data_IF_127507713078
#
_entry.id   IF_127507713078
#
_cell.length_a   1.000
_cell.length_b   1.000
_cell.length_c   1.000
_cell.angle_alpha   90.00
_cell.angle_beta   90.00
_cell.angle_gamma   90.00
#
_symmetry.space_group_name_H-M   'P 1'
#
loop_
_entity.id
_entity.type
_entity.pdbx_description
1 polymer ?
#
# COMPACT_ATOMS: atom_id res chain seq x y z
N UNK A 1 -19.00 16.25 -20.52
CA UNK A 1 -17.59 16.10 -19.36
C UNK A 1 -17.05 14.36 -19.78
N UNK A 2 -16.11 13.83 -19.27
CA UNK A 2 -15.92 12.66 -19.15
C UNK A 2 -16.21 12.19 -18.08
N UNK A 3 -17.18 10.85 -18.21
CA UNK A 3 -17.94 10.48 -16.80
C UNK A 3 -17.14 9.41 -16.37
N UNK A 4 -17.23 9.35 -14.74
CA UNK A 4 -16.46 8.74 -13.71
C UNK A 4 -17.08 7.54 -13.58
N UNK A 5 -16.18 6.38 -13.36
CA UNK A 5 -16.76 4.97 -12.83
C UNK A 5 -16.17 4.86 -11.56
N UNK A 6 -16.66 3.94 -10.51
CA UNK A 6 -15.98 3.00 -9.49
C UNK A 6 -15.50 2.61 -9.91
N UNK A 7 -13.62 2.68 -9.53
CA UNK A 7 -12.85 2.21 -9.58
C UNK A 7 -11.92 1.22 -8.21
N UNK A 8 -12.54 1.03 -7.25
CA UNK A 8 -12.45 0.92 -5.81
C UNK A 8 -13.55 1.19 -4.52
N UNK A 9 -13.45 0.24 -3.59
CA UNK A 9 -13.96 0.83 -2.26
C UNK A 9 -13.34 0.65 -1.23
N UNK A 10 -13.43 0.90 -0.31
CA UNK A 10 -12.51 0.86 0.72
C UNK A 10 -13.37 1.21 1.74
N UNK A 11 -12.99 1.17 3.67
CA UNK A 11 -13.91 1.55 4.51
C UNK A 11 -13.79 3.44 4.49
N UNK A 12 -13.09 4.14 3.99
CA UNK A 12 -13.02 5.53 3.65
C UNK A 12 -14.47 6.54 2.80
N UNK A 13 -14.39 5.15 1.81
CA UNK A 13 -15.84 5.30 1.02
C UNK A 13 -15.21 4.96 -0.69
N UNK A 14 -15.64 5.06 -1.87
CA UNK A 14 -15.37 5.13 -3.13
C UNK A 14 -14.29 6.11 -3.54
N UNK A 15 -13.72 5.14 -4.81
CA UNK A 15 -12.62 5.43 -5.40
C UNK A 15 -12.97 5.75 -7.17
N UNK A 16 -13.18 6.93 -7.83
CA UNK A 16 -13.62 6.86 -9.06
C UNK A 16 -12.83 7.43 -9.80
N UNK A 17 -12.55 7.42 -11.06
CA UNK A 17 -11.54 7.88 -12.14
C UNK A 17 -12.58 7.81 -13.27
N UNK A 18 -11.94 8.25 -14.24
CA UNK A 18 -12.49 8.19 -15.93
C UNK A 18 -11.68 7.28 -16.59
N UNK A 19 -11.56 6.72 -17.94
CA UNK A 19 -10.61 5.94 -18.26
C UNK A 19 -8.47 6.76 -17.98
N UNK A 20 -8.70 8.19 -18.41
CA UNK A 20 -7.24 8.62 -18.45
C UNK A 20 -7.83 9.61 -17.46
N UNK A 21 -6.80 10.11 -16.73
CA UNK A 21 -6.89 11.32 -15.49
C UNK A 21 -6.91 10.69 -14.18
N UNK A 22 -6.39 11.82 -13.06
CA UNK A 22 -6.73 11.19 -11.77
C UNK A 22 -8.09 10.39 -11.21
N UNK A 23 -7.83 9.81 -10.38
CA UNK A 23 -8.40 9.36 -8.81
C UNK A 23 -8.96 9.91 -8.02
N UNK A 24 -10.14 10.10 -7.81
CA UNK A 24 -11.39 10.68 -7.16
C UNK A 24 -11.25 9.83 -5.68
N UNK A 25 -11.31 9.92 -4.40
CA UNK A 25 -11.55 9.33 -3.30
C UNK A 25 -12.75 9.71 -2.41
N UNK A 26 -14.13 9.63 -2.86
CA UNK A 26 -14.71 10.19 -1.78
C UNK A 26 -14.52 9.87 -0.05
N UNK A 27 -15.68 10.83 0.49
CA UNK A 27 -15.72 10.46 1.94
C UNK A 27 -17.39 9.77 1.94
N UNK A 28 -17.98 8.61 1.10
CA UNK A 28 -19.06 8.24 1.55
C UNK A 28 -18.69 6.73 1.98
N UNK A 29 -18.23 6.39 2.81
CA UNK A 29 -17.81 4.86 3.27
C UNK A 29 -17.87 5.33 4.99
N UNK A 30 -17.47 4.51 5.85
CA UNK A 30 -17.71 4.60 7.15
C UNK A 30 -17.33 5.80 7.74
N UNK A 31 -18.42 6.57 8.62
CA UNK A 31 -18.10 7.79 9.44
C UNK A 31 -16.65 7.88 10.39
N UNK A 32 -16.48 6.68 11.21
CA UNK A 32 -15.90 6.65 11.79
C UNK A 32 -13.90 6.37 11.01
N UNK A 33 -13.59 6.45 9.77
CA UNK A 33 -12.72 7.01 8.38
C UNK A 33 -12.72 8.50 8.40
N UNK A 34 -11.86 9.24 8.27
CA UNK A 34 -11.57 10.37 8.00
C UNK A 34 -10.93 10.39 6.69
N UNK A 35 -11.17 10.96 5.64
CA UNK A 35 -10.89 11.33 4.48
C UNK A 35 -9.72 12.50 4.65
N UNK A 36 -10.23 13.75 5.35
CA UNK A 36 -9.21 14.54 5.82
C UNK A 36 -8.23 14.32 6.72
N UNK A 37 -8.05 13.36 7.27
CA UNK A 37 -6.51 12.35 8.07
C UNK A 37 -5.96 11.80 6.56
N UNK A 38 -6.49 11.14 6.07
CA UNK A 38 -5.71 10.50 4.81
C UNK A 38 -4.90 11.42 3.85
N UNK A 39 -5.36 12.67 3.29
CA UNK A 39 -5.14 13.63 2.73
C UNK A 39 -4.07 14.36 3.41
N UNK A 40 -3.52 14.70 4.98
CA UNK A 40 -2.70 15.15 5.61
C UNK A 40 -1.73 14.30 5.58
N UNK A 41 -1.98 13.12 5.59
CA UNK A 41 -0.82 12.21 5.73
C UNK A 41 -0.25 11.80 4.49
N UNK A 42 -1.20 11.67 3.94
CA UNK A 42 -0.56 11.62 2.20
C UNK A 42 0.60 12.36 2.02
N UNK A 43 -0.56 13.83 2.60
CA UNK A 43 0.81 14.87 1.96
C UNK A 43 2.33 15.00 2.88
N UNK A 44 1.92 14.64 3.71
CA UNK A 44 3.23 14.29 4.64
C UNK A 44 4.33 13.11 4.43
N UNK A 45 3.83 12.22 3.97
CA UNK A 45 4.71 10.74 3.39
C UNK A 45 5.66 11.45 2.24
N UNK A 46 4.73 12.42 0.70
CA UNK A 46 5.40 12.38 0.12
C UNK A 46 6.34 13.77 -0.02
N UNK A 47 6.08 14.44 1.03
CA UNK A 47 7.37 15.33 2.04
C UNK A 47 8.24 14.64 2.16
N UNK A 48 8.18 14.04 2.95
CA UNK A 48 9.16 12.70 3.75
C UNK A 48 9.89 12.00 2.45
N UNK A 49 9.27 11.77 1.33
CA UNK A 49 9.97 11.31 0.43
C UNK A 49 11.11 12.52 -0.14
N UNK A 50 10.13 12.89 -0.62
CA UNK A 50 11.64 14.21 -1.33
C UNK A 50 12.16 14.41 -0.17
N UNK A 51 12.04 15.00 0.88
CA UNK A 51 13.31 15.02 2.11
C UNK A 51 14.45 14.19 1.66
N UNK A 52 14.20 12.87 1.85
CA UNK A 52 14.97 11.79 1.36
C UNK A 52 16.04 11.95 0.42
N UNK A 53 14.83 12.34 -0.65
CA UNK A 53 15.80 12.13 -2.11
C UNK A 53 16.40 13.66 -2.30
N UNK A 54 16.46 14.77 -1.62
CA UNK A 54 17.36 15.78 -1.61
C UNK A 54 18.66 15.81 -0.88
N UNK A 55 18.81 14.53 0.24
CA UNK A 55 20.21 13.92 0.98
C UNK A 55 20.96 13.42 -0.21
N UNK A 56 21.18 13.65 -1.53
CA UNK A 56 21.70 13.48 -2.64
C UNK A 56 22.43 11.86 -2.35
N UNK A 57 22.40 11.22 -1.20
CA UNK A 57 22.76 9.81 -1.36
C UNK A 57 22.12 8.24 -2.20
N UNK A 58 23.27 7.54 -1.97
CA UNK A 58 22.45 6.12 -2.68
C UNK A 58 21.71 5.15 -2.41
N UNK A 59 20.84 5.53 -1.36
CA UNK A 59 19.72 4.33 -1.28
C UNK A 59 18.32 5.39 -1.42
N UNK A 60 18.02 5.62 -2.34
CA UNK A 60 17.02 6.45 -3.05
C UNK A 60 15.82 5.04 -2.29
N UNK A 61 14.84 5.85 -1.52
CA UNK A 61 13.98 5.30 -0.99
C UNK A 61 12.96 4.63 -2.15
N UNK A 62 12.54 3.05 -2.63
CA UNK A 62 12.16 2.82 -3.67
C UNK A 62 10.62 2.85 -4.39
N UNK A 63 9.57 2.77 -2.82
CA UNK A 63 8.60 2.49 -2.58
C UNK A 63 7.60 4.12 -3.19
N UNK A 64 7.00 4.00 -4.21
CA UNK A 64 6.28 4.96 -4.78
C UNK A 64 4.79 5.43 -4.19
N UNK A 65 4.75 6.73 -4.45
CA UNK A 65 3.67 7.34 -3.59
C UNK A 65 2.75 7.81 -4.50
N UNK A 66 1.43 7.16 -4.53
CA UNK A 66 1.06 8.61 -6.21
C UNK A 66 0.68 10.07 -5.40
N UNK A 67 0.96 10.94 -6.14
CA UNK A 67 0.59 12.72 -6.22
C UNK A 67 -0.40 12.81 -5.72
N UNK A 68 -0.35 13.57 -4.69
CA UNK A 68 -2.05 14.04 -3.63
C UNK A 68 -2.45 15.58 -4.61
N UNK A 69 -3.20 15.58 -5.16
CA UNK A 69 -3.09 16.88 -5.88
C UNK A 69 -3.80 18.21 -5.10
N UNK A 70 -5.02 17.26 -4.31
CA UNK A 70 -6.21 18.54 -3.84
C UNK A 70 -6.85 17.68 -2.83
N UNK A 71 -7.68 18.69 -1.90
CA UNK A 71 -8.75 18.20 -1.37
C UNK A 71 -9.88 18.76 -1.53
N UNK A 72 -10.90 18.48 -1.89
CA UNK A 72 -12.34 19.18 -2.50
C UNK A 72 -13.13 18.80 -1.23
N UNK A 73 -13.66 20.39 -0.67
CA UNK A 73 -14.69 20.11 0.11
C UNK A 73 -16.07 20.02 -0.14
N UNK A 74 -16.85 19.54 0.41
CA UNK A 74 -18.33 19.25 0.26
C UNK A 74 -19.12 20.63 -0.24
N UNK A 75 -18.48 21.98 0.83
CA UNK A 75 -18.98 23.26 0.21
C UNK A 75 -18.66 23.95 -1.05
N UNK A 76 -17.96 23.28 -1.56
CA UNK A 76 -17.05 24.17 -2.73
C UNK A 76 -18.31 24.01 -3.97
N UNK A 77 -19.04 24.90 -3.87
CA UNK A 77 -20.03 24.71 -5.14
C UNK A 77 -19.67 25.65 -6.64
N UNK A 78 -18.57 26.04 -6.57
CA UNK A 78 -18.05 25.82 -8.23
C UNK A 78 -17.33 24.42 -8.20
N UNK A 79 -16.93 24.08 -7.58
CA UNK A 79 -16.24 22.33 -8.62
C UNK A 79 -17.23 21.55 -8.75
N UNK A 80 -18.07 22.08 -7.66
CA UNK A 80 -19.63 20.31 -8.00
C UNK A 80 -20.46 20.97 -8.90
N UNK A 81 -20.68 22.41 -8.93
CA UNK A 81 -21.52 22.75 -10.02
C UNK A 81 -20.84 22.09 -11.36
N UNK A 82 -19.48 22.04 -11.39
CA UNK A 82 -18.49 21.99 -12.67
C UNK A 82 -18.65 20.27 -12.89
N UNK A 83 -18.69 19.19 -11.69
CA UNK A 83 -18.19 18.47 -12.06
C UNK A 83 -19.17 16.94 -11.12
N UNK A 84 -19.96 17.54 -10.44
CA UNK A 84 -20.99 16.69 -10.66
C UNK A 84 -22.19 15.88 -11.25
N UNK A 85 -22.24 16.05 -12.60
CA UNK A 85 -22.87 15.58 -13.62
C UNK A 85 -21.60 14.12 -14.20
N UNK A 86 -20.56 14.21 -13.88
CA UNK A 86 -19.48 13.37 -13.73
C UNK A 86 -19.65 12.16 -13.42
N UNK A 87 -20.54 12.40 -11.95
CA UNK A 87 -20.78 10.85 -11.60
C UNK A 87 -21.96 10.54 -11.90
N UNK A 88 -22.75 9.06 -11.69
CA UNK A 88 -23.84 8.53 -11.60
C UNK A 88 -25.08 9.41 -10.89
N UNK A 89 -26.43 9.73 -11.62
CA UNK A 89 -27.20 10.12 -11.04
C UNK A 89 -27.43 9.78 -9.41
N UNK A 90 -27.89 10.17 -8.53
CA UNK A 90 -27.90 10.23 -7.39
C UNK A 90 -27.22 10.75 -6.46
N UNK A 91 -25.95 10.98 -6.66
CA UNK A 91 -24.49 11.35 -6.40
C UNK A 91 -24.78 12.73 -5.65
N UNK A 92 -24.55 12.93 -4.79
CA UNK A 92 -24.63 14.75 -3.59
C UNK A 92 -22.95 15.16 -3.44
N UNK A 93 -22.52 16.37 -3.52
CA UNK A 93 -21.60 16.76 -2.79
C UNK A 93 -20.75 16.13 -1.56
N UNK A 94 -19.81 15.87 -1.49
CA UNK A 94 -19.17 15.36 -0.11
C UNK A 94 -17.72 15.73 0.25
N UNK A 95 -16.72 15.68 0.87
CA UNK A 95 -15.45 15.59 0.72
C UNK A 95 -15.04 14.51 -0.41
N UNK A 96 -13.89 15.15 -0.71
CA UNK A 96 -12.66 14.06 -1.43
C UNK A 96 -11.34 14.45 -1.54
N UNK A 97 -10.54 13.48 -2.39
CA UNK A 97 -9.70 13.99 -2.49
C UNK A 97 -9.46 13.22 -3.89
N UNK A 98 -8.70 14.14 -4.76
CA UNK A 98 -7.78 14.13 -5.79
C UNK A 98 -6.40 13.94 -6.18
N UNK A 99 -6.46 12.16 -6.29
CA UNK A 99 -5.25 12.32 -6.48
C UNK A 99 -4.48 11.52 -7.86
N UNK A 100 -2.75 11.12 -7.77
CA UNK A 100 -2.93 10.38 -8.91
C UNK A 100 -3.32 8.38 -9.17
N UNK A 101 -3.73 8.50 -10.54
CA UNK A 101 -4.36 7.03 -10.45
C UNK A 101 -3.11 5.74 -10.20
N UNK A 102 -3.39 5.31 -9.46
CA UNK A 102 -2.23 4.34 -10.11
C UNK A 102 -2.70 3.26 -10.69
N UNK A 103 -1.64 3.15 -11.87
CA UNK A 103 -2.12 2.01 -13.09
C UNK A 103 -2.49 0.94 -13.04
N UNK A 104 -3.84 0.47 -13.44
CA UNK A 104 -4.25 -0.98 -13.17
C UNK A 104 -3.24 -1.72 -14.19
N UNK A 105 -2.96 -3.22 -14.11
CA UNK A 105 -2.58 -4.54 -14.48
C UNK A 105 -2.74 -4.44 -15.86
N UNK A 106 -1.96 -4.41 -16.80
CA UNK A 106 -2.71 -4.92 -18.47
C UNK A 106 -3.16 -6.58 -18.42
N UNK A 107 -3.68 -6.46 -19.75
CA UNK A 107 -4.36 -7.80 -19.89
C UNK A 107 -3.44 -8.80 -20.02
N UNK A 108 -2.63 -9.35 -20.17
CA UNK A 108 -1.80 -10.46 -20.05
C UNK A 108 -1.44 -10.52 -18.62
N UNK A 109 -0.96 -9.84 -17.86
CA UNK A 109 -1.04 -10.03 -16.17
C UNK A 109 -2.01 -9.98 -15.82
N UNK A 110 -3.15 -9.45 -16.10
CA UNK A 110 -4.78 -10.22 -15.46
C UNK A 110 -5.04 -11.38 -16.18
N UNK A 111 -4.74 -11.58 -17.39
CA UNK A 111 -5.11 -13.49 -17.71
C UNK A 111 -4.32 -13.95 -17.06
N UNK A 112 -3.08 -14.10 -16.65
CA UNK A 112 -2.39 -15.12 -16.09
C UNK A 112 -2.75 -15.16 -14.61
N UNK A 113 -3.22 -14.00 -14.09
CA UNK A 113 -4.01 -13.97 -12.06
C UNK A 113 -5.17 -15.28 -12.21
N UNK A 114 -6.09 -14.78 -13.27
CA UNK A 114 -7.27 -15.77 -13.32
C UNK A 114 -6.64 -16.93 -14.13
N UNK A 115 -6.21 -17.24 -14.52
CA UNK A 115 -5.85 -18.95 -14.93
C UNK A 115 -4.74 -19.14 -13.89
N UNK A 116 -4.31 -18.67 -13.14
CA UNK A 116 -3.66 -19.45 -12.36
C UNK A 116 -3.99 -19.66 -10.95
N UNK A 117 -5.53 -18.57 -10.29
CA UNK A 117 -6.36 -18.56 -9.24
C UNK A 117 -7.11 -18.57 -9.14
N UNK A 118 -8.16 -18.03 -10.02
CA UNK A 118 -9.52 -17.80 -10.80
C UNK A 118 -10.27 -19.07 -10.36
N UNK A 119 -11.45 -19.47 -9.91
CA UNK A 119 -11.90 -20.71 -10.08
C UNK A 119 -12.63 -20.81 -11.42
N UNK A 120 -12.43 -21.82 -12.00
CA UNK A 120 -12.84 -21.88 -13.21
C UNK A 120 -14.47 -21.96 -14.06
N UNK A 121 -15.10 -22.04 -12.61
CA UNK A 121 -16.82 -21.97 -13.15
C UNK A 121 -16.94 -20.18 -13.16
N UNK A 122 -15.90 -19.34 -12.39
CA UNK A 122 -16.19 -17.67 -12.84
C UNK A 122 -15.06 -17.29 -13.71
N UNK A 123 -14.04 -18.16 -14.42
CA UNK A 123 -13.08 -17.26 -15.43
C UNK A 123 -13.93 -16.62 -16.04
N UNK A 124 -14.89 -16.78 -17.18
CA UNK A 124 -15.47 -15.88 -18.26
C UNK A 124 -15.95 -14.86 -17.32
N UNK A 125 -16.51 -15.28 -16.54
CA UNK A 125 -17.41 -14.18 -15.90
C UNK A 125 -16.02 -12.63 -15.55
N UNK A 126 -15.22 -13.51 -14.96
CA UNK A 126 -14.03 -12.10 -14.38
C UNK A 126 -13.33 -11.66 -15.92
N UNK A 127 -13.59 -12.23 -16.63
CA UNK A 127 -12.70 -12.12 -18.07
C UNK A 127 -13.52 -10.99 -18.60
N UNK A 128 -15.01 -11.04 -18.26
CA UNK A 128 -15.62 -9.96 -19.15
C UNK A 128 -16.47 -9.10 -18.03
N UNK A 129 -15.61 -8.52 -17.08
CA UNK A 129 -16.15 -7.79 -16.13
C UNK A 129 -14.84 -6.63 -16.46
N UNK A 130 -15.60 -5.62 -16.59
CA UNK A 130 -15.43 -4.30 -17.17
C UNK A 130 -14.64 -3.64 -14.85
N UNK A 131 -15.05 -3.94 -14.25
CA UNK A 131 -14.34 -3.58 -13.02
C UNK A 131 -13.12 -4.21 -12.75
N UNK A 132 -12.99 -5.24 -13.19
CA UNK A 132 -11.86 -5.85 -13.40
C UNK A 132 -10.81 -5.92 -14.13
N UNK A 133 -10.61 -5.13 -14.78
CA UNK A 133 -9.85 -4.16 -15.48
C UNK A 133 -9.19 -2.81 -14.79
N UNK A 134 -9.60 -2.68 -13.53
CA UNK A 134 -9.15 -2.24 -12.50
C UNK A 134 -7.96 -2.78 -11.24
N UNK A 135 -7.14 -3.54 -11.94
CA UNK A 135 -6.34 -5.04 -11.81
C UNK A 135 -5.22 -4.00 -10.98
N UNK A 136 -5.68 -3.94 -9.24
CA UNK A 136 -4.21 -3.91 -8.17
C UNK A 136 -3.90 -5.17 -7.79
N UNK A 137 -2.70 -5.56 -7.67
CA UNK A 137 -2.31 -6.34 -7.03
C UNK A 137 -1.92 -6.47 -5.36
N UNK A 138 -2.73 -6.66 -4.23
CA UNK A 138 -2.03 -6.24 -2.99
C UNK A 138 -0.92 -7.13 -2.47
N UNK A 139 -0.08 -6.94 -2.17
CA UNK A 139 0.51 -8.01 -1.42
C UNK A 139 1.26 -8.21 -0.23
N UNK A 140 0.94 -9.46 -0.12
CA UNK A 140 1.33 -10.16 1.11
C UNK A 140 2.36 -10.94 1.39
N UNK A 141 4.12 -10.64 1.52
CA UNK A 141 4.93 -11.43 2.28
C UNK A 141 4.84 -11.79 3.40
N UNK A 142 4.40 -11.38 4.54
CA UNK A 142 3.94 -12.08 6.13
C UNK A 142 2.86 -13.07 6.17
N UNK A 143 2.37 -13.40 5.02
CA UNK A 143 0.72 -14.59 5.04
C UNK A 143 1.39 -15.14 4.22
N UNK A 144 0.96 -16.32 4.25
CA UNK A 144 0.50 -17.40 3.41
C UNK A 144 -0.86 -17.81 3.01
N UNK A 145 -1.57 -18.20 2.32
CA UNK A 145 -3.42 -18.66 2.48
C UNK A 145 -3.40 -19.41 3.40
N UNK A 146 -4.57 -19.96 3.96
CA UNK A 146 -4.83 -20.78 4.76
C UNK A 146 -5.45 -21.71 4.07
N UNK A 147 -6.13 -21.76 2.97
CA UNK A 147 -6.66 -22.52 2.26
C UNK A 147 -5.95 -22.78 0.61
N UNK A 148 -5.17 -23.71 0.70
CA UNK A 148 -4.55 -24.21 -0.66
C UNK A 148 -5.06 -24.73 -1.81
N UNK A 149 -5.22 -24.52 -2.69
CA UNK A 149 -5.68 -25.61 -4.31
C UNK A 149 -6.34 -26.91 -3.51
N UNK A 150 -5.75 -27.31 -2.65
CA UNK A 150 -6.21 -28.97 -2.40
C UNK A 150 -6.61 -29.12 -1.01
N UNK A 151 -7.21 -28.01 -0.40
CA UNK A 151 -8.07 -27.97 0.54
C UNK A 151 -9.79 -27.94 0.20
N UNK A 152 -10.12 -29.65 0.36
CA UNK A 152 -11.70 -30.49 0.11
C UNK A 152 -12.73 -29.35 0.84
N UNK A 153 -11.93 -28.30 1.07
CA UNK A 153 -13.06 -27.10 2.02
C UNK A 153 -13.06 -25.95 0.96
N UNK A 154 -12.72 -25.60 -0.21
CA UNK A 154 -13.15 -24.52 -1.28
C UNK A 154 -14.19 -24.21 -0.82
N UNK A 155 -14.31 -22.82 0.14
CA UNK A 155 -15.78 -22.33 0.28
C UNK A 155 -16.25 -21.83 -1.10
N UNK A 156 -17.68 -22.60 -1.49
CA UNK A 156 -18.39 -21.97 -2.40
C UNK A 156 -19.01 -20.10 -2.76
N UNK A 157 -18.44 -19.55 -1.66
CA UNK A 157 -18.47 -17.99 -1.58
C UNK A 157 -17.43 -16.80 -1.97
N UNK A 158 -16.14 -17.53 -1.97
CA UNK A 158 -15.20 -16.84 -2.26
C UNK A 158 -15.33 -15.74 -3.97
N UNK A 159 -15.74 -14.38 -3.62
CA UNK A 159 -15.68 -13.50 -4.78
C UNK A 159 -14.50 -13.24 -4.95
N UNK A 160 -13.72 -13.74 -5.91
CA UNK A 160 -13.12 -13.31 -7.25
C UNK A 160 -12.93 -12.15 -7.42
N UNK A 161 -11.78 -10.97 -7.03
CA UNK A 161 -11.40 -9.87 -7.88
C UNK A 161 -10.28 -9.78 -8.23
N UNK A 162 -10.04 -9.17 -9.32
CA UNK A 162 -8.69 -8.29 -9.34
C UNK A 162 -8.55 -6.72 -9.15
N UNK A 163 -9.27 -6.42 -8.13
CA UNK A 163 -9.43 -5.36 -7.59
C UNK A 163 -9.23 -5.89 -6.28
N UNK A 164 -7.81 -4.69 -5.96
CA UNK A 164 -7.04 -5.20 -4.92
C UNK A 164 -6.75 -6.89 -4.77
N UNK A 165 -6.54 -7.57 -5.40
CA UNK A 165 -6.00 -8.33 -5.84
C UNK A 165 -5.07 -9.02 -4.92
N UNK A 166 -5.68 -9.71 -3.75
CA UNK A 166 -4.61 -10.30 -2.57
C UNK A 166 -3.62 -11.38 -2.92
N UNK A 167 -2.30 -11.24 -2.82
CA UNK A 167 -1.50 -11.76 -3.39
C UNK A 167 -0.46 -12.09 -2.58
N UNK A 168 -0.73 -13.39 -1.85
CA UNK A 168 0.09 -14.11 -1.13
C UNK A 168 1.54 -14.49 -1.24
N UNK A 169 1.91 -14.75 -0.12
CA UNK A 169 3.52 -15.53 0.04
C UNK A 169 4.07 -16.86 -1.18
N UNK A 170 3.18 -17.44 -0.29
CA UNK A 170 3.05 -19.06 -1.74
C UNK A 170 2.44 -18.97 -3.08
N UNK A 171 1.52 -17.86 -3.24
CA UNK A 171 0.68 -17.31 -4.80
C UNK A 171 2.30 -17.11 -4.97
N UNK A 172 3.48 -16.45 -5.13
CA UNK A 172 4.55 -15.51 -5.57
C UNK A 172 5.19 -17.15 -5.59
N UNK A 173 5.41 -17.71 -4.82
CA UNK A 173 5.89 -18.91 -5.46
C UNK A 173 5.49 -19.92 -6.32
N UNK A 174 4.39 -20.20 -6.61
CA UNK A 174 3.34 -20.62 -7.75
C UNK A 174 3.70 -20.21 -8.87
N UNK A 175 3.87 -18.61 -8.58
CA UNK A 175 4.20 -17.60 -10.26
C UNK A 175 5.77 -17.81 -10.05
N UNK A 176 6.63 -18.59 -9.34
CA UNK A 176 8.36 -18.64 -10.08
C UNK A 176 9.00 -17.62 -9.83
N UNK A 177 8.12 -16.29 -8.85
CA UNK A 177 8.91 -15.04 -8.48
C UNK A 177 10.23 -15.86 -7.89
N UNK A 178 11.22 -14.63 -8.50
CA UNK A 178 12.66 -15.12 -7.80
C UNK A 178 12.43 -14.77 -6.09
N UNK A 179 13.55 -15.61 -5.57
CA UNK A 179 14.13 -15.00 -4.91
C UNK A 179 14.47 -14.30 -4.17
N UNK A 180 15.40 -13.17 -5.30
CA UNK A 180 15.94 -12.28 -5.39
C UNK A 180 14.64 -11.20 -5.69
N UNK A 181 13.80 -11.44 -5.93
CA UNK A 181 12.69 -10.43 -6.50
C UNK A 181 11.95 -10.15 -5.14
N UNK A 182 11.21 -11.61 -4.36
CA UNK A 182 10.82 -11.23 -2.87
C UNK A 182 11.75 -10.90 -1.69
N UNK A 183 13.18 -10.80 -2.20
CA UNK A 183 14.06 -10.06 -1.18
C UNK A 183 13.93 -8.65 -1.87
N UNK A 184 13.40 -8.25 -2.69
CA UNK A 184 13.87 -6.39 -3.22
C UNK A 184 12.58 -6.14 -2.66
N UNK A 185 11.14 -6.87 -3.12
CA UNK A 185 9.67 -6.31 -2.35
C UNK A 185 9.76 -6.28 -0.59
N UNK A 186 10.62 -7.30 0.12
CA UNK A 186 10.50 -6.81 1.33
C UNK A 186 11.63 -5.31 1.58
N UNK A 187 12.89 -5.42 0.76
CA UNK A 187 13.48 -4.55 0.80
C UNK A 187 12.36 -3.05 0.65
N UNK A 188 11.93 -3.10 -0.21
CA UNK A 188 11.45 -1.90 -1.17
C UNK A 188 9.71 -1.76 0.70
N UNK A 189 9.30 -2.34 1.13
CA UNK A 189 8.43 -2.61 2.22
C UNK A 189 9.18 -1.96 3.65
N UNK A 190 10.55 -1.97 3.48
CA UNK A 190 11.14 -1.72 4.29
C UNK A 190 11.62 -0.27 4.57
N UNK A 191 11.72 0.11 3.44
CA UNK A 191 12.19 1.64 3.60
C UNK A 191 10.87 2.54 3.25
N UNK A 192 9.28 1.99 2.96
CA UNK A 192 8.42 2.45 3.20
C UNK A 192 8.47 2.94 4.47
N UNK A 193 8.42 1.84 5.53
CA UNK A 193 7.74 2.02 6.55
C UNK A 193 8.95 2.44 7.48
N UNK A 194 10.20 2.49 7.07
CA UNK A 194 11.39 3.56 7.87
C UNK A 194 11.19 4.82 7.61
N UNK A 195 11.02 5.28 6.64
CA UNK A 195 10.76 6.57 5.72
C UNK A 195 9.44 7.09 6.91
N UNK A 196 8.27 6.40 6.73
CA UNK A 196 7.07 6.43 7.83
C UNK A 196 7.72 6.86 9.02
N UNK A 197 8.18 6.16 9.70
CA UNK A 197 8.40 5.67 11.24
C UNK A 197 9.54 7.35 11.42
N UNK A 198 10.15 7.39 10.99
CA UNK A 198 11.35 8.13 11.37
C UNK A 198 11.66 9.62 10.46
N UNK A 199 11.03 9.41 9.50
CA UNK A 199 11.02 10.94 8.52
C UNK A 199 9.59 11.45 8.29
N UNK A 200 8.52 10.93 8.58
CA UNK A 200 6.87 11.40 8.74
C UNK A 200 6.82 11.23 10.09
N UNK A 201 7.53 10.53 10.53
CA UNK A 201 6.79 10.75 12.49
C UNK A 201 5.42 10.02 12.54
N UNK A 202 4.94 9.13 11.89
CA UNK A 202 3.82 8.50 11.80
C UNK A 202 3.71 6.81 11.91
N UNK A 203 2.69 6.18 12.41
CA UNK A 203 2.72 4.96 12.82
C UNK A 203 2.77 3.85 11.85
N UNK A 204 2.48 4.50 10.75
CA UNK A 204 2.36 3.69 9.18
C UNK A 204 0.50 2.40 9.63
N UNK A 205 -0.40 3.11 10.55
CA UNK A 205 -1.61 2.20 10.69
C UNK A 205 -2.35 1.85 9.21
N UNK A 206 -2.57 0.84 9.21
CA UNK A 206 -3.95 0.36 7.84
C UNK A 206 -3.19 0.87 6.53
N UNK A 207 -1.73 0.73 6.23
CA UNK A 207 -1.08 1.49 5.17
C UNK A 207 -1.00 0.12 4.22
N UNK A 208 -1.64 0.35 3.15
CA UNK A 208 -1.54 -0.94 1.80
C UNK A 208 -0.55 -0.77 0.67
N UNK A 209 -0.14 -2.05 0.76
CA UNK A 209 1.21 -2.59 -0.66
C UNK A 209 0.45 -2.60 -1.64
N UNK A 210 0.45 -2.11 -2.86
CA UNK A 210 0.64 -2.68 -3.98
C UNK A 210 1.22 -2.66 -5.34
N UNK A 211 1.00 -3.72 -5.95
CA UNK A 211 2.09 -3.71 -7.00
C UNK A 211 1.28 -3.48 -8.24
N UNK A 212 1.85 -2.45 -8.84
CA UNK A 212 1.25 -1.67 -10.49
C UNK A 212 2.33 -1.56 -11.31
N UNK A 213 2.12 -1.00 -13.01
CA UNK A 213 2.37 -0.82 -13.73
C UNK A 213 3.35 0.50 -13.12
N UNK A 214 4.48 0.99 -13.66
CA UNK A 214 5.61 2.43 -13.12
C UNK A 214 4.66 3.59 -14.23
N UNK A 215 5.17 4.57 -14.05
CA UNK A 215 4.65 5.69 -14.73
C UNK A 215 5.62 5.35 -15.49
N UNK A 216 5.36 6.02 -17.23
CA UNK A 216 5.72 6.04 -18.22
C UNK A 216 7.36 6.18 -18.51
N UNK A 217 7.34 7.28 -17.05
CA UNK A 217 8.62 7.79 -17.43
C UNK A 217 9.93 7.33 -16.35
N UNK A 218 9.41 5.88 -15.78
CA UNK A 218 10.40 5.29 -14.71
C UNK A 218 10.08 3.62 -15.49
N UNK A 219 11.35 3.51 -15.32
CA UNK A 219 12.69 2.02 -15.38
C UNK A 219 11.50 0.95 -15.65
N UNK A 220 10.36 0.59 -14.33
CA UNK A 220 10.02 -0.02 -13.78
C UNK A 220 10.98 -0.61 -12.74
N UNK A 221 10.96 -0.90 -11.69
CA UNK A 221 11.92 -1.50 -10.67
C UNK A 221 11.91 -2.74 -10.82
N UNK A 222 10.94 -3.75 -10.90
CA UNK A 222 10.68 -4.90 -11.13
C UNK A 222 10.35 -5.49 -12.72
N UNK A 223 11.44 -6.61 -12.72
CA UNK A 223 10.83 -7.10 -14.39
C UNK A 223 10.63 -8.84 -14.05
N UNK A 224 9.72 -9.27 -13.67
CA UNK A 224 9.09 -10.65 -13.77
C UNK A 224 8.16 -11.27 -14.71
N UNK A 225 7.71 -12.00 -13.92
CA UNK A 225 6.35 -13.10 -14.63
C UNK A 225 4.91 -11.88 -14.95
N UNK A 226 5.07 -10.92 -13.57
CA UNK A 226 3.74 -9.76 -13.98
C UNK A 226 4.40 -8.48 -14.20
N UNK A 227 5.32 -9.25 -15.22
CA UNK A 227 5.99 -7.68 -16.04
C UNK A 227 6.54 -6.65 -15.60
N UNK A 228 6.94 -5.39 -16.50
CA UNK A 228 7.73 -4.43 -15.32
C UNK A 228 6.38 -3.30 -14.63
N UNK A 229 7.11 -3.54 -13.20
CA UNK A 229 6.13 -2.80 -12.29
C UNK A 229 6.88 -2.10 -11.76
N UNK A 230 6.56 -1.76 -10.08
CA UNK A 230 7.06 -1.35 -9.06
C UNK A 230 5.82 -1.49 -7.86
N UNK A 231 6.41 -1.43 -6.42
CA UNK A 231 5.60 -0.93 -5.43
C UNK A 231 5.26 0.25 -5.19
N UNK A 232 3.75 -0.02 -4.78
CA UNK A 232 3.05 1.47 -4.62
C UNK A 232 2.78 1.65 -3.46
N UNK A 233 2.55 2.73 -2.45
CA UNK A 233 2.04 2.38 -0.85
C UNK A 233 0.47 2.94 -1.13
N UNK A 234 -0.04 3.28 -0.52
CA UNK A 234 -2.00 3.88 -0.77
C UNK A 234 -2.21 3.36 0.91
N UNK A 235 -3.50 4.24 1.06
CA UNK A 235 -4.35 4.30 2.30
C UNK A 235 -4.02 5.01 3.88
N UNK A 236 -3.82 6.18 3.73
CA UNK A 236 -2.88 6.66 4.99
C UNK A 236 -4.00 7.06 5.86
N UNK A 237 -5.40 6.87 5.85
CA UNK A 237 -6.71 7.37 6.77
C UNK A 237 -6.91 6.79 8.16
N UNK A 238 -5.61 6.05 8.36
CA UNK A 238 -5.54 5.48 9.51
C UNK A 238 -4.46 6.03 10.81
N UNK A 239 -3.33 6.74 9.96
CA UNK A 239 -2.05 6.59 10.12
C UNK A 239 -2.40 8.02 11.22
N UNK A 240 -1.44 7.72 12.10
CA UNK A 240 -1.38 8.92 13.47
C UNK A 240 0.16 9.34 13.77
N UNK A 241 0.28 10.51 14.14
CA UNK A 241 1.38 10.94 14.97
C UNK A 241 1.97 9.80 15.98
N UNK A 242 3.15 10.04 15.07
CA UNK A 242 3.97 8.42 16.32
C UNK A 242 5.57 9.83 17.03
N UNK A 243 5.43 9.05 18.78
CA UNK A 243 6.30 10.41 18.91
C UNK A 243 7.54 9.68 18.80
N UNK A 244 8.51 10.35 19.20
CA UNK A 244 10.33 9.89 19.16
C UNK A 244 10.73 9.84 20.72
N UNK A 245 10.60 8.50 21.10
CA UNK A 245 10.29 8.07 21.96
C UNK A 245 9.82 5.98 21.95
N UNK A 246 10.11 5.70 23.32
CA UNK A 246 9.36 4.57 23.39
C UNK A 246 8.25 4.13 23.25
N UNK A 247 7.33 5.10 23.87
CA UNK A 247 6.03 5.31 23.57
C UNK A 247 5.30 4.79 22.10
N UNK A 248 5.96 6.08 21.40
CA UNK A 248 5.97 5.79 19.72
C UNK A 248 6.47 4.63 19.32
N UNK A 249 7.39 4.40 19.60
CA UNK A 249 7.80 3.02 19.33
C UNK A 249 6.96 1.53 19.52
N UNK A 250 6.27 1.52 20.74
CA UNK A 250 5.46 0.66 21.44
C UNK A 250 3.58 0.87 20.39
N UNK A 251 3.75 2.16 19.66
CA UNK A 251 2.63 2.15 19.18
C UNK A 251 2.67 1.68 18.00
N UNK A 252 3.76 2.03 17.49
CA UNK A 252 4.70 1.36 15.89
C UNK A 252 4.36 -0.25 16.02
N UNK A 253 5.13 -0.46 16.76
CA UNK A 253 5.14 -2.27 17.35
C UNK A 253 3.69 -2.53 17.48
N UNK A 254 2.44 -2.44 17.80
CA UNK A 254 1.37 -2.18 17.62
C UNK A 254 0.25 -2.48 16.55
N UNK A 255 1.03 -1.62 16.26
CA UNK A 255 0.27 -0.97 14.74
C UNK A 255 0.96 -2.29 13.81
N UNK A 256 2.23 -2.48 13.61
CA UNK A 256 2.59 -3.68 12.64
C UNK A 256 2.32 -4.70 13.28
N UNK A 257 1.88 -5.72 14.10
CA UNK A 257 1.35 -6.57 13.96
C UNK A 257 -0.24 -6.69 13.91
N UNK A 258 -0.88 -5.24 14.59
CA UNK A 258 -2.39 -5.26 13.89
C UNK A 258 -2.98 -4.68 12.98
N UNK A 259 -2.24 -4.38 11.60
CA UNK A 259 -2.13 -4.60 10.23
C UNK A 259 -2.11 -5.54 9.83
N UNK A 260 -2.92 -5.93 8.63
CA UNK A 260 -2.47 -7.19 7.70
C UNK A 260 -1.39 -7.63 7.78
N UNK A 261 -0.91 -8.78 7.48
CA UNK A 261 0.56 -9.57 7.50
C UNK A 261 1.42 -9.02 6.29
N UNK A 262 0.96 -7.74 5.46
CA UNK A 262 1.83 -7.46 4.79
C UNK A 262 3.32 -7.52 4.48
N UNK A 263 4.25 -7.22 5.72
CA UNK A 263 5.15 -7.21 5.30
C UNK A 263 5.45 -8.91 5.83
N UNK A 264 7.02 -8.81 5.82
CA UNK A 264 7.32 -10.38 6.46
C UNK A 264 7.42 -10.29 7.86
N UNK A 265 6.97 -11.14 8.35
CA UNK A 265 7.13 -11.44 9.93
C UNK A 265 8.04 -12.08 10.63
N UNK A 266 8.66 -11.68 11.90
CA UNK A 266 9.53 -13.18 12.28
C UNK A 266 9.20 -14.30 12.30
N UNK A 267 10.24 -15.03 11.55
CA UNK A 267 9.92 -16.62 11.49
C UNK A 267 9.87 -16.52 9.66
N UNK A 268 9.66 -16.13 9.23
CA UNK A 268 9.36 -15.66 7.76
C UNK A 268 10.62 -15.58 7.23
N UNK A 269 10.96 -16.35 5.96
CA UNK A 269 12.41 -16.57 5.34
C UNK A 269 12.88 -14.85 4.79
N UNK A 270 12.15 -13.72 4.58
CA UNK A 270 12.72 -12.82 4.40
C UNK A 270 12.10 -11.83 5.79
N UNK A 271 12.27 -11.92 6.48
CA UNK A 271 12.60 -11.54 7.87
C UNK A 271 13.59 -10.93 8.02
N UNK A 272 14.61 -11.53 7.88
CA UNK A 272 16.02 -11.29 8.05
C UNK A 272 16.69 -10.20 6.95
N UNK A 273 16.10 -9.85 5.85
CA UNK A 273 16.03 -8.99 5.09
C UNK A 273 15.12 -7.68 4.96
N UNK A 274 14.24 -7.62 5.67
CA UNK A 274 12.98 -6.94 5.97
C UNK A 274 13.88 -6.08 7.28
N UNK A 275 14.31 -6.88 8.06
CA UNK A 275 14.89 -6.17 9.42
C UNK A 275 16.33 -5.63 8.80
N UNK A 276 16.99 -5.87 8.37
CA UNK A 276 18.64 -5.30 8.22
C UNK A 276 18.41 -4.11 7.02
N UNK A 277 17.31 -4.37 6.07
CA UNK A 277 17.24 -2.89 5.45
C UNK A 277 16.26 -2.05 6.16
N UNK A 278 15.24 -2.59 7.17
CA UNK A 278 14.74 -1.54 7.92
C UNK A 278 15.66 -0.25 8.56
N UNK A 279 16.42 -1.12 9.28
CA UNK A 279 17.52 -0.49 10.20
C UNK A 279 18.29 0.31 9.60
N UNK A 280 19.12 -0.43 8.18
CA UNK A 280 20.13 0.62 7.36
C UNK A 280 19.41 1.73 6.49
N UNK A 281 18.21 1.58 6.83
CA UNK A 281 17.01 3.31 5.87
C UNK A 281 16.65 3.99 7.28
N UNK A 282 16.52 3.37 8.62
CA UNK A 282 16.25 3.63 9.57
C UNK A 282 17.59 4.89 10.01
N UNK A 283 19.19 4.28 9.65
CA UNK A 283 20.20 4.71 10.11
C UNK A 283 20.52 6.04 9.03
N UNK A 284 20.15 5.77 7.80
CA UNK A 284 20.19 7.09 7.17
C UNK A 284 19.06 8.28 7.13
N UNK A 285 17.80 8.10 7.16
CA UNK A 285 17.14 9.24 7.66
C UNK A 285 17.45 9.64 8.72
N UNK A 286 18.42 9.14 9.73
CA UNK A 286 18.77 9.95 11.02
C UNK A 286 19.87 10.83 10.96
N UNK A 287 20.41 10.85 9.59
CA UNK A 287 21.34 11.46 9.02
C UNK A 287 21.21 13.35 8.78
N UNK A 288 19.75 13.50 8.80
CA UNK A 288 19.28 14.55 9.11
C UNK A 288 18.88 15.21 10.30
N UNK A 289 19.44 14.77 11.62
CA UNK A 289 19.37 15.07 12.56
C UNK A 289 20.47 15.04 13.39
N UNK A 290 20.64 16.32 14.24
CA UNK A 290 21.87 16.82 15.02
C UNK A 290 22.40 15.73 15.63
N UNK A 291 23.25 15.14 16.31
CA UNK A 291 24.51 14.09 16.67
C UNK A 291 23.84 13.33 17.99
N UNK A 292 22.59 14.35 18.69
CA UNK A 292 22.52 13.47 19.79
C UNK A 292 20.98 13.25 19.72
N UNK A 293 20.52 13.74 19.13
CA UNK A 293 19.29 13.06 18.24
C UNK A 293 19.56 11.64 17.85
N UNK A 294 20.56 11.88 16.82
CA UNK A 294 20.92 10.73 15.82
C UNK A 294 20.58 9.58 16.44
N UNK A 295 22.27 9.46 17.95
CA UNK A 295 22.31 8.55 18.44
C UNK A 295 20.75 8.09 19.44
N UNK A 296 19.72 8.83 19.62
CA UNK A 296 18.51 8.47 20.48
C UNK A 296 17.66 7.56 19.95
N UNK A 297 17.44 8.31 18.46
CA UNK A 297 16.48 7.39 17.27
C UNK A 297 17.47 6.20 17.21
N UNK A 298 18.28 6.09 16.48
CA UNK A 298 19.44 4.73 16.57
C UNK A 298 19.17 3.55 17.07
N UNK A 299 18.89 4.25 18.25
CA UNK A 299 18.39 3.35 19.52
C UNK A 299 16.66 2.98 19.43
N UNK A 300 15.85 3.82 19.03
CA UNK A 300 14.46 3.49 19.23
C UNK A 300 14.18 2.74 17.63
N UNK A 301 15.27 2.94 16.49
CA UNK A 301 14.82 1.73 15.61
C UNK A 301 14.98 0.44 15.82
N UNK A 302 16.05 0.69 16.55
CA UNK A 302 16.65 -0.69 17.08
C UNK A 302 15.20 -1.56 17.81
N UNK A 303 14.84 -0.69 19.02
CA UNK A 303 14.28 -1.03 20.04
C UNK A 303 13.17 -1.04 19.23
N UNK A 304 12.36 -0.88 17.73
CA UNK A 304 11.29 -1.15 17.19
C UNK A 304 11.59 -2.59 16.80
N UNK A 305 12.66 -2.75 16.04
CA UNK A 305 12.82 -4.55 15.35
C UNK A 305 12.69 -5.45 16.88
N UNK A 306 13.50 -5.02 17.88
CA UNK A 306 13.50 -6.05 19.06
C UNK A 306 12.37 -5.94 19.56
N UNK A 307 11.27 -5.24 19.86
CA UNK A 307 9.99 -5.26 20.64
C UNK A 307 8.86 -6.56 19.25
N UNK A 308 9.24 -5.86 18.26
CA UNK A 308 8.37 -7.24 17.07
C UNK A 308 8.89 -8.47 17.00
N UNK A 309 10.35 -8.33 17.56
CA UNK A 309 10.31 -9.62 17.47
C UNK A 309 10.13 -10.83 18.58
N UNK A 310 10.10 -10.07 19.91
CA UNK A 310 9.59 -10.70 21.29
C UNK A 310 7.99 -10.56 21.04
N UNK A 311 7.59 -9.52 20.78
CA UNK A 311 6.22 -10.12 20.36
C UNK A 311 5.31 -10.86 19.59
N UNK A 312 6.25 -11.74 18.88
CA UNK A 312 5.80 -12.63 18.35
C UNK A 312 5.87 -13.69 18.35
N UNK A 313 6.82 -13.61 19.43
CA UNK A 313 7.18 -15.04 20.44
C UNK A 313 6.19 -15.65 21.33
N UNK A 314 5.95 -14.47 22.47
CA UNK A 314 4.32 -14.33 23.23
C UNK A 314 3.39 -14.77 23.02
N UNK A 315 3.01 -14.45 21.48
CA UNK A 315 1.48 -15.11 20.96
C UNK A 315 1.61 -16.12 20.67
N UNK A 316 2.69 -17.02 20.18
CA UNK A 316 2.71 -18.49 19.84
C UNK A 316 3.11 -19.00 20.90
N UNK A 317 3.39 -18.70 21.84
CA UNK A 317 3.42 -19.36 23.20
C UNK A 317 2.08 -19.61 23.03
#
# INVERSE_FOLDING_TARGET
MTKLQTIGRGACGTVWASETGPAYKREDGNPARSLRNDFEMHNRVLRSQHTLMSLGKSTKVQIQIPSCHKFIESENKEWWAANLERFPQGYTSCNMIEAQRIPPFGESIRQLLIQEFCPDEIKQKIINSEPDRDCLIRLYLGRRRTHTRDSKTFSRFKAFSLRNYPLHNDQLEELAITADDLRQYARTMAEGLAMMHWVAGIDANDVEFVLAPCNDNDSGRFNNVLGRHSMWILDFDRCRNMTMDEDGVGKAVKTFWRNDPFYPRPGNSLWDTFRDQYIHISDECLELRDVQEREKQRFLSRLFIKQVESWGTEVNS
#
